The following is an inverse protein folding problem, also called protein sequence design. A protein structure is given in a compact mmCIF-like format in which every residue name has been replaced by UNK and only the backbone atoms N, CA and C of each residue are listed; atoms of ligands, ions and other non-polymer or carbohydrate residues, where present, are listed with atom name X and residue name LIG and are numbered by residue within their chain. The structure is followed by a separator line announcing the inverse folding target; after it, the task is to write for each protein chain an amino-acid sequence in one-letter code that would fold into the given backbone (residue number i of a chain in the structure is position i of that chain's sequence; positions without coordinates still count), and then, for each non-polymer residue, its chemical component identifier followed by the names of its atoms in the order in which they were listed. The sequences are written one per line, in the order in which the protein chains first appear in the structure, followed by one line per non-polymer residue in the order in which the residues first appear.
data_IF_378239873712
#
_entry.id   IF_378239873712
#
_cell.length_a   1.000
_cell.length_b   1.000
_cell.length_c   1.000
_cell.angle_alpha   90.00
_cell.angle_beta   90.00
_cell.angle_gamma   90.00
#
_symmetry.space_group_name_H-M   'P 1'
#
loop_
_entity.id
_entity.type
_entity.pdbx_description
1 polymer ?
#
# COMPACT_ATOMS: atom_id res chain seq x y z
N UNK A 1 10.04 3.52 -16.54
CA UNK A 1 8.26 4.18 -16.42
C UNK A 1 8.01 4.30 -15.09
N UNK A 2 7.29 5.48 -15.07
CA UNK A 2 6.75 6.15 -13.97
C UNK A 2 5.56 5.82 -14.17
N UNK A 3 4.92 4.72 -13.39
CA UNK A 3 3.15 5.15 -13.45
C UNK A 3 2.54 5.96 -11.92
N UNK A 4 2.48 7.05 -12.03
CA UNK A 4 1.34 7.70 -10.97
C UNK A 4 0.32 7.90 -12.17
N UNK A 5 -0.97 7.67 -10.80
CA UNK A 5 -2.62 7.33 -11.13
C UNK A 5 -2.65 9.33 -11.90
N UNK A 6 -2.79 8.82 -13.33
CA UNK A 6 -3.47 10.25 -14.07
C UNK A 6 -4.69 10.13 -14.09
N UNK A 7 -5.79 10.49 -13.32
CA UNK A 7 -7.31 11.06 -13.69
C UNK A 7 -7.82 11.55 -11.82
N UNK A 8 -7.72 12.40 -11.32
CA UNK A 8 -8.19 12.83 -10.65
C UNK A 8 -8.43 14.73 -10.91
N UNK A 9 -9.81 14.45 -11.39
CA UNK A 9 -10.07 16.21 -11.42
C UNK A 9 -10.36 16.99 -10.74
N UNK A 10 -9.70 18.23 -10.57
CA UNK A 10 -9.67 19.23 -9.27
C UNK A 10 -11.30 19.63 -8.68
N UNK A 11 -11.20 19.26 -7.54
CA UNK A 11 -13.02 20.18 -6.49
C UNK A 11 -12.18 20.84 -6.37
N UNK A 12 -12.73 22.29 -7.26
CA UNK A 12 -12.59 23.78 -6.79
C UNK A 12 -13.35 24.12 -5.53
N UNK A 13 -13.08 24.27 -4.78
CA UNK A 13 -13.33 25.22 -3.53
C UNK A 13 -13.28 26.26 -3.99
N UNK A 14 -14.18 26.76 -4.03
CA UNK A 14 -15.03 28.75 -3.91
C UNK A 14 -15.00 29.21 -2.73
N UNK A 15 -13.89 30.23 -2.72
CA UNK A 15 -13.86 31.11 -1.49
C UNK A 15 -14.83 32.32 -1.88
N UNK A 16 -15.75 32.26 -0.60
CA UNK A 16 -16.64 33.45 -0.37
C UNK A 16 -16.61 33.70 1.04
N UNK A 17 -16.24 34.72 1.55
CA UNK A 17 -16.26 36.15 2.44
C UNK A 17 -17.43 36.68 3.17
N UNK A 18 -17.27 36.54 4.26
CA UNK A 18 -18.15 38.15 5.01
C UNK A 18 -19.47 37.22 5.58
N UNK A 19 -19.78 37.44 6.86
CA UNK A 19 -20.55 38.38 8.00
C UNK A 19 -21.58 38.02 8.17
N UNK A 20 -21.84 37.26 9.45
CA UNK A 20 -22.82 37.79 10.40
C UNK A 20 -22.69 37.28 11.70
N UNK A 21 -22.17 37.81 12.48
CA UNK A 21 -22.91 37.72 13.99
C UNK A 21 -24.10 37.01 14.49
N UNK A 22 -23.68 36.23 15.13
CA UNK A 22 -24.82 35.47 16.11
C UNK A 22 -24.48 35.02 17.39
N UNK A 23 -24.98 35.44 18.44
CA UNK A 23 -25.10 35.51 19.82
C UNK A 23 -25.04 33.95 20.48
N UNK A 24 -23.90 34.15 21.43
CA UNK A 24 -23.89 32.86 22.27
C UNK A 24 -25.09 32.50 23.50
N UNK A 25 -25.76 31.31 23.55
CA UNK A 25 -26.25 30.72 24.34
C UNK A 25 -26.33 29.57 24.84
N UNK A 26 -25.58 29.87 25.81
CA UNK A 26 -25.72 28.39 27.01
C UNK A 26 -26.85 27.72 27.29
N UNK A 27 -27.33 26.48 26.69
CA UNK A 27 -28.15 25.72 27.03
C UNK A 27 -27.46 23.84 27.35
N UNK A 28 -27.69 23.09 28.22
CA UNK A 28 -27.31 22.37 29.22
C UNK A 28 -27.94 20.92 27.85
N UNK A 29 -27.29 20.08 27.35
CA UNK A 29 -27.70 18.73 26.80
C UNK A 29 -28.12 18.19 27.07
N UNK A 30 -29.35 17.20 26.16
CA UNK A 30 -29.10 16.12 26.22
C UNK A 30 -28.20 15.11 25.19
N UNK A 31 -27.73 14.30 25.61
CA UNK A 31 -26.93 13.19 24.99
C UNK A 31 -28.15 12.49 24.05
N UNK A 32 -28.08 12.36 22.58
CA UNK A 32 -28.65 11.82 21.63
C UNK A 32 -27.95 11.01 20.74
N UNK A 33 -27.68 9.35 21.10
CA UNK A 33 -27.09 8.55 19.81
C UNK A 33 -28.11 8.70 18.87
N UNK A 34 -27.90 9.04 17.89
CA UNK A 34 -28.69 8.99 16.56
C UNK A 34 -27.51 7.63 16.07
N UNK A 35 -27.83 6.43 16.63
CA UNK A 35 -27.38 5.16 15.73
C UNK A 35 -27.79 5.20 14.25
N UNK A 36 -27.08 5.27 13.33
CA UNK A 36 -27.18 4.56 12.10
C UNK A 36 -27.18 3.24 12.52
N UNK A 37 -28.30 2.94 12.34
CA UNK A 37 -28.75 1.32 11.87
C UNK A 37 -27.87 0.98 10.38
N UNK A 38 -26.79 1.03 10.48
CA UNK A 38 -25.60 0.02 9.45
C UNK A 38 -27.15 -1.65 9.51
N UNK A 39 -27.52 -1.69 8.22
CA UNK A 39 -27.96 -2.69 7.89
C UNK A 39 -27.24 -3.75 7.80
N UNK A 40 -26.72 -4.71 7.92
CA UNK A 40 -25.82 -5.99 8.07
C UNK A 40 -26.06 -6.67 7.16
N UNK A 41 -25.92 -6.63 5.61
CA UNK A 41 -26.27 -7.39 4.63
C UNK A 41 -25.60 -8.36 5.25
N UNK A 42 -27.14 -9.68 5.00
CA UNK A 42 -26.94 -10.64 5.67
C UNK A 42 -25.71 -11.42 4.88
N UNK A 43 -24.84 -12.04 5.39
CA UNK A 43 -24.41 -13.03 5.27
C UNK A 43 -24.46 -14.00 3.85
N UNK A 44 -24.04 -14.31 3.06
CA UNK A 44 -24.48 -15.48 1.90
C UNK A 44 -24.90 -17.27 2.74
N UNK A 45 -26.30 -17.41 2.77
CA UNK A 45 -27.02 -19.10 3.27
C UNK A 45 -25.33 -19.76 2.59
N UNK A 46 -24.77 -20.86 3.38
CA UNK A 46 -23.74 -21.47 3.25
C UNK A 46 -23.50 -22.22 2.00
N UNK A 47 -25.00 -22.28 1.73
CA UNK A 47 -25.20 -23.37 0.33
C UNK A 47 -24.49 -23.08 -1.17
N UNK A 48 -24.41 -21.35 -1.18
CA UNK A 48 -23.71 -21.10 -2.36
C UNK A 48 -22.14 -20.96 -2.48
N UNK A 49 -21.74 -21.23 -1.23
CA UNK A 49 -20.35 -20.43 -0.96
C UNK A 49 -19.22 -21.86 -1.72
N UNK A 50 -19.96 -22.35 -2.56
CA UNK A 50 -18.54 -23.75 -3.28
C UNK A 50 -18.26 -23.30 -4.40
N UNK A 51 -17.98 -22.26 -5.05
CA UNK A 51 -17.63 -21.91 -6.21
C UNK A 51 -15.64 -22.15 -5.99
N UNK A 52 -14.99 -23.49 -6.01
CA UNK A 52 -13.43 -23.01 -5.95
C UNK A 52 -12.77 -22.02 -7.10
N UNK A 53 -12.53 -21.00 -6.53
CA UNK A 53 -11.46 -19.92 -7.25
C UNK A 53 -10.08 -20.14 -7.41
N UNK A 54 -9.61 -19.96 -8.51
CA UNK A 54 -8.14 -20.35 -8.66
C UNK A 54 -8.02 -18.92 -9.43
N UNK A 55 -7.16 -18.36 -9.02
CA UNK A 55 -6.83 -16.76 -9.86
C UNK A 55 -5.68 -17.12 -10.73
N UNK A 56 -5.02 -17.96 -10.70
CA UNK A 56 -3.30 -18.70 -10.91
C UNK A 56 -4.36 -18.22 -12.79
N UNK A 57 -5.33 -19.59 -13.09
CA UNK A 57 -5.74 -19.01 -14.39
C UNK A 57 -5.84 -18.04 -15.42
N UNK A 58 -5.50 -16.81 -14.49
CA UNK A 58 -5.95 -15.47 -15.33
C UNK A 58 -4.86 -15.38 -16.14
N UNK A 59 -3.78 -15.69 -15.70
CA UNK A 59 -1.82 -15.55 -15.98
C UNK A 59 -1.57 -13.94 -15.31
N UNK A 60 -2.34 -13.12 -14.88
CA UNK A 60 -2.07 -12.19 -14.34
C UNK A 60 -1.14 -11.99 -12.90
N UNK A 61 -0.78 -13.68 -12.38
CA UNK A 61 0.23 -13.74 -11.74
C UNK A 61 1.78 -13.67 -12.21
N UNK A 62 2.48 -13.07 -11.32
CA UNK A 62 3.96 -13.39 -11.50
C UNK A 62 4.53 -14.17 -11.09
N UNK A 63 5.77 -14.21 -11.03
CA UNK A 63 6.34 -15.97 -11.06
C UNK A 63 6.99 -16.17 -9.47
N UNK A 64 7.08 -16.95 -8.86
CA UNK A 64 6.84 -16.83 -7.31
C UNK A 64 8.55 -16.02 -7.01
N UNK A 65 8.26 -15.70 -6.30
CA UNK A 65 9.65 -14.82 -5.31
C UNK A 65 9.81 -15.75 -3.74
N UNK A 66 11.33 -15.06 -3.51
CA UNK A 66 11.85 -15.52 -2.46
C UNK A 66 12.26 -14.06 -1.95
N UNK A 67 11.96 -13.73 -1.22
CA UNK A 67 12.35 -12.66 0.22
C UNK A 67 13.77 -13.59 1.19
N UNK A 68 14.32 -14.67 0.96
CA UNK A 68 15.34 -14.42 1.70
C UNK A 68 15.49 -14.55 3.27
N UNK A 69 16.19 -13.72 3.71
CA UNK A 69 16.01 -13.66 5.48
C UNK A 69 15.54 -12.48 6.01
N UNK A 70 15.19 -11.47 5.08
CA UNK A 70 14.85 -10.38 4.88
C UNK A 70 13.37 -10.24 5.69
N UNK A 71 12.93 -9.18 6.54
CA UNK A 71 11.35 -8.96 6.90
C UNK A 71 10.83 -9.01 6.30
N UNK A 72 10.67 -8.99 4.97
CA UNK A 72 10.17 -7.99 4.03
C UNK A 72 8.92 -8.45 3.40
N UNK A 73 7.98 -9.45 3.74
CA UNK A 73 6.88 -9.89 3.28
C UNK A 73 5.42 -9.46 3.20
N UNK A 74 5.29 -7.72 3.96
CA UNK A 74 4.63 -7.23 3.39
C UNK A 74 5.02 -6.68 2.12
N UNK A 75 6.36 -6.04 1.71
CA UNK A 75 6.60 -5.24 0.71
C UNK A 75 6.55 -6.55 -0.44
N UNK A 76 6.39 -7.64 -0.79
CA UNK A 76 6.56 -8.90 -1.39
C UNK A 76 4.87 -8.97 -1.82
N UNK A 77 4.58 -8.95 -0.53
CA UNK A 77 2.61 -9.15 -0.54
C UNK A 77 1.63 -8.08 -1.75
N UNK A 78 2.42 -6.96 -1.20
CA UNK A 78 1.94 -5.78 -1.76
C UNK A 78 2.50 -5.74 -3.53
N UNK A 79 3.73 -6.22 -3.32
CA UNK A 79 4.86 -6.11 -5.03
C UNK A 79 3.74 -7.14 -5.48
N UNK A 80 3.13 -8.23 -5.21
CA UNK A 80 2.30 -9.26 -5.97
C UNK A 80 1.14 -8.40 -6.28
N UNK A 81 0.42 -8.41 -4.94
CA UNK A 81 -1.08 -7.53 -5.32
C UNK A 81 -1.02 -6.50 -6.51
N UNK A 82 0.20 -5.86 -5.97
CA UNK A 82 0.16 -4.26 -7.47
C UNK A 82 0.25 -4.55 -8.97
N UNK A 83 0.93 -5.94 -9.11
CA UNK A 83 1.21 -6.62 -10.07
C UNK A 83 0.24 -7.20 -10.92
N UNK A 84 -0.40 -8.13 -10.00
CA UNK A 84 -2.32 -8.65 -10.39
C UNK A 84 -2.96 -7.60 -10.97
N UNK A 85 -3.41 -6.36 -9.70
CA UNK A 85 -4.14 -5.65 -10.10
C UNK A 85 -3.87 -4.37 -11.77
N UNK A 86 -2.44 -4.37 -11.47
CA UNK A 86 -2.00 -3.46 -12.78
C UNK A 86 -2.24 -4.28 -13.97
N UNK A 87 -2.06 -5.81 -13.78
CA UNK A 87 -2.07 -6.82 -15.31
C UNK A 87 -3.78 -7.06 -15.47
N UNK A 88 -4.34 -7.07 -14.44
CA UNK A 88 -5.75 -7.13 -14.62
C UNK A 88 -6.53 -5.53 -15.07
N UNK A 89 -5.64 -4.72 -15.00
CA UNK A 89 -6.45 -2.90 -15.64
C UNK A 89 -6.04 -3.23 -16.81
N UNK A 90 -4.64 -3.67 -16.97
CA UNK A 90 -4.04 -3.73 -18.70
C UNK A 90 -4.68 -4.36 -19.55
N UNK A 91 -5.28 -5.34 -19.56
CA UNK A 91 -5.52 -6.74 -20.02
C UNK A 91 -4.57 -7.12 -21.13
N UNK A 92 -3.09 -6.51 -20.55
CA UNK A 92 -2.25 -6.99 -21.79
C UNK A 92 -1.24 -7.99 -20.98
N UNK A 93 -0.60 -8.71 -21.29
CA UNK A 93 0.79 -9.38 -20.66
C UNK A 93 2.50 -8.64 -21.50
N UNK A 94 2.22 -7.55 -22.13
CA UNK A 94 3.21 -7.32 -22.74
C UNK A 94 3.60 -5.96 -22.02
N UNK A 95 3.14 -5.11 -21.31
CA UNK A 95 2.99 -3.50 -20.70
C UNK A 95 3.34 -4.32 -19.11
N UNK A 96 4.01 -5.10 -19.27
CA UNK A 96 4.61 -5.83 -17.29
C UNK A 96 5.58 -5.03 -17.00
N UNK A 97 5.87 -5.02 -15.42
CA UNK A 97 7.27 -4.65 -15.63
C UNK A 97 6.99 -5.09 -13.35
N UNK A 98 8.22 -6.01 -13.07
CA UNK A 98 8.45 -6.29 -11.76
C UNK A 98 8.51 -5.41 -10.98
N UNK A 99 7.44 -4.95 -9.22
CA UNK A 99 7.66 -3.89 -8.96
C UNK A 99 8.89 -4.16 -7.78
N UNK A 100 9.30 -3.11 -7.54
CA UNK A 100 10.65 -3.36 -6.81
C UNK A 100 10.43 -3.51 -5.21
N UNK A 101 10.59 -5.28 -4.72
CA UNK A 101 10.41 -5.20 -3.41
C UNK A 101 11.08 -4.60 -2.12
N UNK A 102 12.18 -4.13 -2.60
CA UNK A 102 13.34 -3.41 -1.86
C UNK A 102 13.12 -1.90 -1.54
N UNK A 103 12.47 -0.97 -2.59
CA UNK A 103 11.76 0.06 -2.91
C UNK A 103 10.57 -0.01 -1.86
N UNK A 104 9.56 -0.41 -1.67
CA UNK A 104 8.07 -0.68 -0.94
C UNK A 104 8.70 -0.97 0.55
N UNK A 105 9.88 -1.84 0.74
CA UNK A 105 10.34 -2.41 2.16
C UNK A 105 11.09 -1.26 2.76
N UNK A 106 11.77 -0.32 2.06
CA UNK A 106 12.23 0.82 2.27
C UNK A 106 11.27 2.18 3.00
N UNK A 107 10.33 1.41 2.20
CA UNK A 107 9.20 3.37 2.24
C UNK A 107 8.14 2.85 3.43
N UNK A 108 7.77 1.58 3.60
CA UNK A 108 7.28 1.13 4.67
C UNK A 108 8.17 1.29 5.95
N UNK A 109 9.30 0.89 6.05
CA UNK A 109 9.96 1.40 7.48
C UNK A 109 10.13 2.80 7.22
N UNK A 110 10.41 3.45 6.50
CA UNK A 110 10.60 5.31 6.71
C UNK A 110 9.47 5.71 6.78
N UNK A 111 8.14 5.30 6.81
CA UNK A 111 6.88 5.58 7.25
C UNK A 111 6.62 5.52 8.57
N UNK A 112 7.50 4.31 9.01
CA UNK A 112 7.26 4.01 11.04
C UNK A 112 8.34 4.25 11.38
N UNK A 113 9.42 5.39 10.64
CA UNK A 113 10.73 5.19 11.46
C UNK A 113 11.39 4.38 12.46
N UNK A 114 11.56 3.44 11.41
CA UNK A 114 12.53 2.21 11.42
C UNK A 114 13.52 1.89 10.62
N UNK A 115 13.92 2.61 9.16
CA UNK A 115 14.93 2.52 8.60
C UNK A 115 16.26 1.57 8.91
N UNK A 116 16.69 1.76 9.77
CA UNK A 116 17.90 1.50 10.44
C UNK A 116 17.66 -0.02 11.05
N UNK A 117 16.53 -0.50 11.17
CA UNK A 117 16.45 -2.08 11.49
C UNK A 117 15.27 -2.52 10.70
N UNK A 118 15.49 -4.47 10.62
CA UNK A 118 14.88 -4.97 10.25
C UNK A 118 13.52 -5.67 10.37
N UNK A 119 12.77 -4.85 11.05
CA UNK A 119 11.76 -5.14 12.07
C UNK A 119 10.00 -5.40 11.27
N UNK A 120 10.11 -5.16 10.15
CA UNK A 120 9.05 -5.40 9.05
C UNK A 120 8.10 -3.87 8.66
N UNK A 121 6.66 -4.61 8.77
CA UNK A 121 5.95 -3.50 8.87
C UNK A 121 4.89 -3.61 8.79
N UNK A 122 3.40 -2.99 8.42
CA UNK A 122 2.24 -3.46 8.46
C UNK A 122 1.75 -3.02 6.70
N UNK A 123 1.02 -3.93 6.59
CA UNK A 123 0.37 -3.84 5.13
C UNK A 123 -0.69 -2.72 4.90
N UNK A 124 -0.67 -2.01 5.81
CA UNK A 124 -1.36 -0.59 5.85
C UNK A 124 -0.13 0.66 5.73
N UNK A 125 1.08 0.37 6.15
CA UNK A 125 1.65 1.35 5.88
C UNK A 125 2.55 1.26 4.63
N UNK A 126 2.41 -0.20 3.97
CA UNK A 126 2.93 -0.57 2.46
C UNK A 126 1.77 0.19 1.74
N UNK A 127 0.43 0.40 2.28
CA UNK A 127 -0.58 1.19 0.95
C UNK A 127 -0.53 2.18 0.91
N UNK A 128 -0.58 2.92 2.03
CA UNK A 128 0.28 4.24 2.42
C UNK A 128 1.10 4.44 1.52
N UNK A 129 1.99 3.98 1.53
CA UNK A 129 3.32 4.21 0.60
C UNK A 129 2.94 4.14 -0.67
N UNK A 130 2.05 2.91 -1.15
CA UNK A 130 1.94 2.81 -2.90
C UNK A 130 0.96 4.37 -3.26
N UNK A 131 0.11 4.16 -2.27
CA UNK A 131 -0.59 5.66 -2.96
C UNK A 131 0.04 7.22 -2.69
N UNK A 132 1.41 7.18 -2.29
CA UNK A 132 1.81 8.56 -1.81
C UNK A 132 2.97 8.57 -2.64
N UNK A 133 3.88 7.33 -2.62
CA UNK A 133 5.30 7.36 -3.45
C UNK A 133 4.91 6.21 -4.79
N UNK A 134 4.33 5.90 -4.92
CA UNK A 134 3.91 4.38 -5.93
C UNK A 134 5.02 3.48 -5.61
N UNK A 135 5.27 2.76 -6.51
CA UNK A 135 6.67 1.89 -6.77
C UNK A 135 7.64 1.57 -8.28
N UNK A 136 8.87 1.70 -8.17
CA UNK A 136 9.52 1.52 -9.33
C UNK A 136 9.55 0.32 -9.90
N UNK A 137 10.24 0.12 -10.97
CA UNK A 137 10.53 -1.55 -11.61
C UNK A 137 11.84 -1.93 -10.25
N UNK A 138 12.14 -3.20 -10.54
CA UNK A 138 13.11 -3.69 -9.86
C UNK A 138 14.37 -3.80 -10.60
N UNK A 139 14.21 -3.15 -11.99
CA UNK A 139 15.54 -3.36 -12.83
C UNK A 139 16.38 -2.11 -12.25
N UNK A 140 15.52 -0.96 -11.44
CA UNK A 140 15.71 0.40 -11.01
C UNK A 140 16.58 0.01 -9.26
N UNK A 141 15.37 -0.69 -8.69
CA UNK A 141 15.86 -0.94 -7.51
C UNK A 141 15.96 -2.44 -7.14
N UNK A 142 17.32 -3.79 -7.47
CA UNK A 142 16.86 -4.75 -7.46
C UNK A 142 16.96 -5.24 -6.07
N UNK A 143 16.40 -6.06 -5.92
CA UNK A 143 16.02 -7.30 -4.71
C UNK A 143 17.23 -7.47 -4.50
N UNK A 144 17.83 -7.03 -2.99
CA UNK A 144 18.57 -8.27 -2.68
C UNK A 144 18.93 -8.45 -1.15
N UNK A 145 18.56 -9.66 -0.50
CA UNK A 145 18.19 -9.89 0.14
C UNK A 145 19.43 -10.28 1.57
N UNK A 146 20.03 -9.57 1.33
CA UNK A 146 21.12 -9.07 2.75
C UNK A 146 21.03 -8.01 3.30
N UNK A 147 22.02 -8.26 4.49
CA UNK A 147 22.24 -7.19 4.98
C UNK A 147 20.99 -7.22 6.60
N UNK A 148 20.98 -7.94 6.37
CA UNK A 148 20.39 -8.70 8.21
C UNK A 148 19.40 -10.07 7.90
N UNK A 149 19.86 -11.25 8.78
CA UNK A 149 19.55 -12.24 9.24
C UNK A 149 19.12 -12.60 10.26
N UNK A 150 18.58 -11.73 11.09
CA UNK A 150 17.50 -12.03 11.96
C UNK A 150 16.52 -10.92 12.18
N UNK A 151 15.04 -11.17 12.48
CA UNK A 151 14.36 -9.66 12.55
C UNK A 151 14.65 -8.97 13.78
N UNK A 152 14.77 -7.44 13.86
CA UNK A 152 15.31 -6.78 14.64
C UNK A 152 16.71 -6.29 14.80
N UNK A 153 17.22 -7.02 13.85
CA UNK A 153 19.01 -6.31 13.65
C UNK A 153 18.82 -5.41 12.75
N UNK A 154 19.87 -4.29 12.82
CA UNK A 154 20.53 -3.83 12.24
C UNK A 154 20.62 -3.93 11.38
N UNK A 155 20.84 -3.31 9.83
CA UNK A 155 21.25 -3.52 8.47
C UNK A 155 22.62 -2.94 8.54
N UNK A 156 23.39 -3.87 7.58
CA UNK A 156 24.63 -4.25 7.26
C UNK A 156 25.09 -2.65 6.73
N UNK A 157 25.85 -1.98 6.95
CA UNK A 157 26.33 -0.79 6.16
C UNK A 157 26.88 -1.31 4.74
N UNK A 158 26.45 -0.32 4.18
CA UNK A 158 26.41 -0.65 2.32
C UNK A 158 25.51 -1.38 1.64
N UNK A 159 24.72 -1.88 2.66
CA UNK A 159 23.53 -2.76 2.11
C UNK A 159 22.71 -2.07 1.62
N UNK A 160 22.12 -2.36 0.02
CA UNK A 160 21.06 -2.00 -0.25
C UNK A 160 19.61 -1.13 0.22
N UNK A 161 18.93 -2.59 1.30
CA UNK A 161 18.10 -2.42 2.27
C UNK A 161 18.35 -1.19 2.91
N UNK A 162 19.64 -0.87 3.46
CA UNK A 162 20.00 0.42 4.58
C UNK A 162 19.81 1.39 3.79
N UNK A 163 19.80 1.48 2.15
CA UNK A 163 20.03 2.35 1.30
C UNK A 163 18.98 3.52 1.32
N UNK A 164 18.92 4.73 1.16
CA UNK A 164 17.68 5.31 0.78
C UNK A 164 17.62 5.19 -0.59
N UNK A 165 16.22 4.53 -1.46
CA UNK A 165 16.18 5.30 -3.18
C UNK A 165 16.13 5.90 -3.49
N UNK A 166 16.68 6.15 -4.93
CA UNK A 166 16.56 7.48 -5.25
C UNK A 166 15.32 7.90 -5.89
N UNK A 167 15.14 8.69 -5.50
CA UNK A 167 13.27 9.26 -5.64
C UNK A 167 12.90 9.10 -7.04
N UNK A 168 11.78 9.16 -7.22
CA UNK A 168 11.01 8.38 -8.71
C UNK A 168 10.34 10.09 -9.16
N UNK A 169 11.51 10.74 -9.90
CA UNK A 169 11.87 11.62 -10.55
C UNK A 169 10.20 11.86 -11.34
#
# INVERSE_FOLDING_TARGET
MLLKFVGATPFTIASASAGALFTIASTSAPSASTAATAEAEKSPDPEEAAKSVDLRTTGYFHKIWNQGQLGSCVAHALAGAFTFVHQKQLDSKEDHFEPSRLFLYYNIRAGGNKVGIDDGGSVLEGMYSLSEKGVCAEERWKYQPWGSYKRKDTFKEGSRVAKQPIPLA
#
